data_IF_073147326617
#
_entry.id   IF_073147326617
#
_cell.length_a   1.000
_cell.length_b   1.000
_cell.length_c   1.000
_cell.angle_alpha   90.00
_cell.angle_beta   90.00
_cell.angle_gamma   90.00
#
_symmetry.space_group_name_H-M   'P 1'
#
loop_
_entity.id
_entity.type
_entity.pdbx_description
1 polymer ?
#
# COMPACT_ATOMS: atom_id res chain seq x y z
N UNK A 1 9.84 22.46 6.75
CA UNK A 1 9.30 21.18 6.95
C UNK A 1 10.21 20.47 6.46
N UNK A 2 10.80 19.37 6.82
CA UNK A 2 11.87 18.40 6.41
C UNK A 2 11.10 17.14 5.26
N UNK A 3 10.37 17.24 4.96
CA UNK A 3 9.53 16.46 4.11
C UNK A 3 8.51 16.67 2.69
N UNK A 4 8.48 17.96 2.91
CA UNK A 4 8.11 18.66 1.39
C UNK A 4 8.50 17.83 0.11
N UNK A 5 7.41 17.79 -0.76
CA UNK A 5 8.00 17.47 -1.71
C UNK A 5 9.06 15.91 -2.18
N UNK A 6 9.14 15.59 -0.93
CA UNK A 6 9.73 13.63 -1.16
C UNK A 6 9.52 13.41 -2.07
N UNK A 7 9.83 12.10 -2.83
CA UNK A 7 9.19 10.92 -3.02
C UNK A 7 9.74 9.32 -2.02
N UNK A 8 8.93 8.63 -1.89
CA UNK A 8 9.02 7.85 -0.40
C UNK A 8 8.71 6.04 -1.26
N UNK A 9 9.21 5.63 -1.76
CA UNK A 9 9.46 4.27 -2.44
C UNK A 9 9.64 2.71 -0.93
N UNK A 10 8.92 2.45 -1.18
CA UNK A 10 8.85 0.98 -0.37
C UNK A 10 9.10 -0.11 -1.54
N UNK A 11 10.02 -1.33 -1.43
CA UNK A 11 10.46 -1.82 -1.49
C UNK A 11 9.48 -3.31 -1.28
N UNK A 12 9.06 -4.28 -2.25
CA UNK A 12 8.48 -5.21 -1.57
C UNK A 12 8.95 -6.46 -0.75
N UNK A 13 10.22 -6.42 -0.84
CA UNK A 13 11.02 -7.12 0.03
C UNK A 13 11.22 -6.60 1.42
N UNK A 14 11.35 -5.27 1.92
CA UNK A 14 11.25 -4.97 3.03
C UNK A 14 10.32 -5.01 3.61
N UNK A 15 8.78 -4.61 3.06
CA UNK A 15 7.40 -4.56 3.28
C UNK A 15 6.81 -5.87 3.52
N UNK A 16 7.45 -6.69 3.10
CA UNK A 16 6.88 -8.22 3.23
C UNK A 16 7.82 -8.65 4.79
N UNK A 17 9.07 -8.38 4.63
CA UNK A 17 9.67 -8.41 5.66
C UNK A 17 9.42 -8.16 6.98
N UNK A 18 9.06 -6.67 6.88
CA UNK A 18 8.03 -5.65 8.54
C UNK A 18 7.12 -6.21 8.58
N UNK A 19 6.38 -6.36 7.59
CA UNK A 19 4.50 -7.11 8.02
C UNK A 19 5.00 -8.28 8.86
N UNK A 20 5.82 -9.55 8.29
CA UNK A 20 5.85 -10.42 8.95
C UNK A 20 6.12 -10.49 10.46
N UNK A 21 7.60 -9.59 10.76
CA UNK A 21 8.40 -9.63 11.97
C UNK A 21 7.54 -8.28 12.79
N UNK A 22 7.10 -7.41 12.41
CA UNK A 22 6.21 -6.45 13.17
C UNK A 22 5.04 -6.96 13.31
N UNK A 23 3.83 -7.50 12.49
CA UNK A 23 3.01 -7.70 12.79
C UNK A 23 2.32 -9.04 12.88
N UNK A 24 3.24 -9.92 12.43
CA UNK A 24 2.62 -11.52 11.94
C UNK A 24 2.40 -11.88 10.83
N UNK A 25 2.26 -10.78 10.01
CA UNK A 25 1.10 -11.18 8.69
C UNK A 25 2.65 -11.80 7.59
N UNK A 26 1.74 -13.11 7.44
CA UNK A 26 2.31 -13.74 6.47
C UNK A 26 2.17 -13.64 5.23
N UNK A 27 2.83 -14.40 3.78
CA UNK A 27 3.00 -13.93 2.47
C UNK A 27 0.88 -14.57 2.10
N UNK A 28 1.22 -15.59 2.92
CA UNK A 28 -0.35 -16.18 2.47
C UNK A 28 -1.50 -16.01 3.17
N UNK A 29 -1.83 -15.21 3.95
CA UNK A 29 -2.55 -14.45 4.15
C UNK A 29 -2.57 -13.00 3.35
N UNK A 30 -1.39 -12.41 3.07
CA UNK A 30 -1.27 -11.11 2.31
C UNK A 30 -1.85 -11.69 0.96
N UNK A 31 -2.00 -12.89 0.10
CA UNK A 31 -2.65 -13.42 -0.79
C UNK A 31 -3.99 -13.71 -0.76
N UNK A 32 -5.02 -13.64 0.74
CA UNK A 32 -6.07 -14.34 0.83
C UNK A 32 -6.77 -12.84 1.36
N UNK A 33 -6.09 -12.08 2.06
CA UNK A 33 -7.28 -11.13 2.84
C UNK A 33 -7.61 -9.81 2.06
N UNK A 34 -8.65 -10.01 1.85
CA UNK A 34 -9.34 -8.41 0.62
C UNK A 34 -9.35 -6.93 1.45
N UNK A 35 -8.66 -5.90 0.91
CA UNK A 35 -9.17 -4.60 0.98
C UNK A 35 -10.21 -3.93 -0.12
N UNK A 36 -11.22 -3.63 0.61
CA UNK A 36 -12.73 -3.28 -0.04
C UNK A 36 -12.04 -1.79 -1.08
N UNK A 37 -11.88 -2.33 -2.56
CA UNK A 37 -11.55 -1.10 -3.62
C UNK A 37 -12.89 -0.27 -3.88
N UNK A 38 -12.84 0.91 -3.75
CA UNK A 38 -13.97 2.09 -4.64
C UNK A 38 -13.42 2.66 -5.21
N UNK A 39 -13.84 2.48 -6.82
CA UNK A 39 -13.84 3.27 -7.73
C UNK A 39 -14.54 4.36 -7.85
N UNK A 40 -14.07 5.54 -8.66
CA UNK A 40 -15.15 6.73 -9.03
C UNK A 40 -16.28 6.37 -10.30
N UNK A 41 -16.37 5.31 -10.14
CA UNK A 41 -17.93 5.30 -11.30
C UNK A 41 -18.36 4.14 -10.59
N UNK A 42 -18.61 4.64 -9.59
CA UNK A 42 -19.16 3.19 -8.12
C UNK A 42 -18.87 1.64 -8.15
N UNK A 43 -17.83 1.41 -8.81
CA UNK A 43 -17.84 -0.26 -8.72
C UNK A 43 -16.74 -0.23 -7.58
N UNK A 44 -16.84 -1.81 -6.98
CA UNK A 44 -16.80 -2.22 -6.22
C UNK A 44 -16.34 -3.66 -6.24
N UNK A 45 -14.40 -3.57 -6.11
CA UNK A 45 -14.08 -4.89 -6.18
C UNK A 45 -13.01 -4.85 -4.38
N UNK A 46 -13.20 -6.48 -4.37
CA UNK A 46 -12.70 -6.83 -3.23
C UNK A 46 -11.18 -7.57 -3.88
N UNK A 47 -9.83 -6.68 -3.59
CA UNK A 47 -8.49 -7.45 -3.95
C UNK A 47 -7.92 -7.32 -2.66
N UNK A 48 -6.90 -8.40 -2.99
CA UNK A 48 -5.68 -9.07 -1.49
C UNK A 48 -4.69 -7.81 -2.09
N UNK A 49 -3.76 -7.48 -1.10
CA UNK A 49 -2.20 -6.66 -0.46
C UNK A 49 -1.95 -7.55 -2.45
N UNK A 50 -1.37 -8.71 -1.97
CA UNK A 50 -0.51 -9.49 -3.18
C UNK A 50 -1.46 -10.26 -4.06
N UNK A 51 -0.79 -10.38 -5.08
CA UNK A 51 -1.60 -11.45 -5.90
C UNK A 51 -0.02 -12.18 -6.97
N UNK A 52 -0.12 -13.61 -7.52
CA UNK A 52 0.27 -14.03 -7.54
C UNK A 52 0.38 -14.77 -9.31
N UNK A 53 1.23 -14.30 -9.89
CA UNK A 53 1.41 -14.16 -11.35
C UNK A 53 2.03 -14.74 -11.88
N UNK A 54 2.33 -15.87 -12.60
CA UNK A 54 3.18 -16.70 -13.06
C UNK A 54 4.43 -17.27 -12.13
N UNK A 55 3.55 -17.11 -11.07
CA UNK A 55 4.70 -17.85 -9.90
C UNK A 55 5.30 -16.41 -9.12
N UNK A 56 5.17 -15.64 -9.57
CA UNK A 56 5.53 -14.15 -9.31
C UNK A 56 4.77 -13.54 -8.23
N UNK A 57 5.42 -12.46 -7.25
CA UNK A 57 4.38 -12.11 -6.29
C UNK A 57 4.46 -10.39 -6.96
N UNK A 58 3.00 -9.73 -7.03
CA UNK A 58 3.01 -8.14 -7.46
C UNK A 58 1.72 -7.69 -6.38
N UNK A 59 2.55 -6.78 -6.12
CA UNK A 59 1.36 -6.11 -5.37
C UNK A 59 0.34 -5.08 -6.25
N UNK A 60 -0.79 -5.21 -5.62
CA UNK A 60 -2.03 -4.52 -6.21
C UNK A 60 -2.81 -3.04 -5.33
N UNK A 61 -1.60 -3.15 -4.44
CA UNK A 61 -1.94 -1.89 -3.52
C UNK A 61 -2.50 -0.61 -3.66
N UNK A 62 -3.66 0.59 -3.55
CA UNK A 62 -3.77 1.70 -3.93
C UNK A 62 -4.36 2.24 -2.99
N UNK A 63 -3.97 2.95 -1.98
CA UNK A 63 -4.50 3.70 -0.77
C UNK A 63 -5.68 4.40 -1.18
N UNK A 64 -5.77 5.41 -2.34
CA UNK A 64 -6.93 6.29 -2.83
C UNK A 64 -8.15 5.32 -2.65
N UNK A 65 -7.75 4.05 -3.45
CA UNK A 65 -9.05 3.27 -4.03
C UNK A 65 -9.91 2.35 -2.45
N UNK A 66 -9.26 2.66 -1.49
CA UNK A 66 -8.93 1.86 -0.44
C UNK A 66 -9.43 2.25 1.09
N UNK A 67 -9.33 3.97 0.42
CA UNK A 67 -10.37 4.72 1.78
C UNK A 67 -12.09 4.91 0.95
N UNK A 68 -12.37 5.45 1.78
CA UNK A 68 -13.80 5.49 2.31
C UNK A 68 -14.61 6.18 1.33
N UNK A 69 -15.29 5.83 0.51
CA UNK A 69 -16.99 6.70 0.17
C UNK A 69 -17.48 7.20 1.51
N UNK A 70 -17.15 8.13 2.40
CA UNK A 70 -18.14 8.50 3.35
C UNK A 70 -18.90 8.79 2.71
N UNK A 71 -19.92 7.79 2.72
CA UNK A 71 -21.73 7.88 3.20
C UNK A 71 -21.84 6.60 3.19
N UNK A 72 -22.66 6.48 4.48
CA UNK A 72 -23.86 5.47 4.58
C UNK A 72 -23.34 3.50 4.71
N UNK A 73 -23.06 3.70 5.99
CA UNK A 73 -23.40 2.19 6.51
C UNK A 73 -22.59 2.17 7.86
N UNK A 74 -22.89 2.05 8.64
CA UNK A 74 -22.66 1.77 10.07
C UNK A 74 -22.10 0.37 11.28
N UNK A 75 -21.35 0.26 9.69
CA UNK A 75 -20.74 -1.05 10.70
C UNK A 75 -18.67 -0.55 10.37
N UNK A 76 -18.53 0.40 10.67
CA UNK A 76 -16.80 0.16 11.17
C UNK A 76 -16.02 -1.06 11.28
N UNK A 77 -16.13 -1.93 9.95
CA UNK A 77 -14.97 -3.28 10.01
C UNK A 77 -13.70 -2.93 10.89
N UNK A 78 -13.57 -3.06 11.74
CA UNK A 78 -12.11 -2.55 13.08
C UNK A 78 -11.33 -3.70 12.50
N UNK A 79 -11.38 -5.12 11.97
CA UNK A 79 -10.38 -5.53 11.46
C UNK A 79 -9.75 -4.72 10.10
N UNK A 80 -10.62 -4.80 9.30
CA UNK A 80 -9.74 -3.50 7.85
C UNK A 80 -9.07 -2.80 8.73
N UNK A 81 -9.58 -1.47 9.43
CA UNK A 81 -9.20 -0.63 10.13
C UNK A 81 -7.99 -0.78 10.70
N UNK A 82 -7.75 -1.79 11.25
CA UNK A 82 -6.36 -2.38 12.42
C UNK A 82 -5.64 -2.97 11.15
N UNK A 83 -5.80 -3.77 9.60
CA UNK A 83 -4.94 -4.12 8.97
C UNK A 83 -4.33 -2.77 7.97
N UNK A 84 -5.43 -1.95 7.53
CA UNK A 84 -4.48 -0.81 6.68
C UNK A 84 -3.90 -0.53 7.61
N UNK A 85 -3.82 0.23 9.00
CA UNK A 85 -3.01 0.65 10.13
C UNK A 85 -2.13 -0.02 10.47
N UNK A 86 -1.84 -1.49 10.51
CA UNK A 86 -0.70 -2.56 10.04
C UNK A 86 0.03 -1.88 8.72
N UNK A 87 -0.75 -2.00 7.60
CA UNK A 87 0.05 -1.75 6.58
C UNK A 87 0.87 -0.15 6.18
N UNK A 88 0.09 0.63 7.30
CA UNK A 88 0.63 1.76 6.44
C UNK A 88 1.98 2.16 7.87
N UNK A 89 1.22 1.49 9.00
CA UNK A 89 2.67 1.35 10.18
C UNK A 89 4.21 0.80 9.44
N UNK A 90 3.76 -0.69 8.66
CA UNK A 90 5.19 -1.17 8.31
C UNK A 90 5.79 -0.32 6.72
N UNK A 91 4.86 -0.03 6.20
CA UNK A 91 5.20 1.03 4.83
C UNK A 91 5.81 2.26 5.43
N UNK A 92 5.33 3.34 6.56
CA UNK A 92 6.11 3.99 7.19
C UNK A 92 7.57 3.56 7.80
N UNK A 93 7.68 2.82 8.05
CA UNK A 93 8.82 2.53 8.40
C UNK A 93 9.90 1.75 7.53
N UNK A 94 9.24 1.13 6.99
CA UNK A 94 10.73 0.89 5.46
C UNK A 94 10.59 1.87 4.06
N UNK A 95 10.25 3.29 4.64
CA UNK A 95 10.13 3.91 2.86
C UNK A 95 11.44 4.48 3.64
N UNK A 96 11.76 4.95 1.93
CA UNK A 96 12.77 5.08 1.16
C UNK A 96 12.98 6.75 1.04
N UNK A 97 13.36 7.93 1.38
CA UNK A 97 13.52 9.22 0.95
C UNK A 97 14.12 9.10 -0.75
N UNK A 98 13.72 9.76 -1.62
CA UNK A 98 14.26 9.62 -2.67
C UNK A 98 13.91 11.31 -3.40
N UNK A 99 14.73 12.32 -3.37
CA UNK A 99 14.54 13.84 -3.27
C UNK A 99 14.91 13.50 -5.21
N UNK A 100 14.39 13.92 -6.45
CA UNK A 100 14.42 14.31 -7.68
C UNK A 100 14.75 15.83 -7.93
N UNK A 101 16.23 16.27 -8.59
CA UNK A 101 16.01 17.42 -9.38
C UNK A 101 15.64 17.45 -10.72
N UNK A 102 15.88 18.53 -11.05
CA UNK A 102 15.19 18.94 -12.32
C UNK A 102 16.56 18.22 -13.14
N UNK A 103 15.64 17.39 -14.31
CA UNK A 103 16.10 16.51 -15.33
C UNK A 103 16.16 14.98 -14.80
N UNK A 104 16.22 15.02 -13.54
CA UNK A 104 16.24 13.33 -13.16
C UNK A 104 14.90 12.41 -13.75
N UNK A 105 15.23 11.31 -13.26
CA UNK A 105 14.12 10.25 -13.84
C UNK A 105 13.98 9.13 -12.96
N UNK A 106 13.37 8.90 -11.79
CA UNK A 106 12.69 7.43 -11.77
C UNK A 106 11.98 7.00 -12.27
N UNK A 107 12.58 5.48 -12.48
CA UNK A 107 11.93 4.50 -12.61
C UNK A 107 11.37 2.95 -11.99
N UNK A 108 10.49 2.65 -11.76
CA UNK A 108 10.25 1.44 -10.78
C UNK A 108 9.35 0.78 -10.99
N UNK A 109 9.11 -0.49 -10.56
CA UNK A 109 8.51 -1.80 -10.91
C UNK A 109 6.82 -1.48 -10.15
N UNK A 110 6.09 -1.03 -10.77
CA UNK A 110 4.34 -0.85 -10.33
C UNK A 110 4.38 -2.58 -9.74
N UNK A 111 5.03 -3.49 -10.04
CA UNK A 111 4.34 -4.94 -9.29
C UNK A 111 5.47 -4.89 -7.90
N UNK A 112 6.50 -4.33 -7.98
CA UNK A 112 7.31 -4.97 -6.65
C UNK A 112 7.94 -3.38 -5.70
N UNK A 113 7.21 -2.55 -5.89
CA UNK A 113 7.36 -1.17 -5.67
C UNK A 113 6.28 -0.43 -5.28
N UNK A 114 6.28 0.18 -4.10
CA UNK A 114 5.10 0.79 -3.72
C UNK A 114 5.59 2.37 -3.87
N UNK A 115 5.22 3.93 -4.39
CA UNK A 115 5.60 5.01 -4.27
C UNK A 115 4.72 6.23 -3.34
N UNK A 116 4.85 6.74 -2.84
CA UNK A 116 4.17 7.84 -2.69
C UNK A 116 4.78 9.32 -2.88
N UNK A 117 3.95 10.55 -3.08
CA UNK A 117 4.73 11.28 -2.94
C UNK A 117 4.24 12.58 -1.60
N UNK A 118 4.94 13.21 -0.71
CA UNK A 118 4.64 13.91 0.35
C UNK A 118 4.07 15.18 -0.22
N UNK A 119 2.82 15.76 0.53
CA UNK A 119 2.65 16.94 0.33
C UNK A 119 3.73 17.98 -0.21
N UNK A 120 2.95 18.95 -1.23
CA UNK A 120 4.02 20.21 -1.61
C UNK A 120 3.26 21.60 -0.37
#
# INVERSE_FOLDING_TARGET
HPIYGRNQIISMSALLERLNTGFGLSVEELLKRQLPYHFANGQHFSVPLLHKNNGHLQFKFHQHLVTNSMKESAVRDKEIDTYLAQLHAAMIDVSEDVCLDAGDLLVLSNHHALHRRSEC
#
